data_IF_601595349996
#
_entry.id   IF_601595349996
#
_cell.length_a   1.000
_cell.length_b   1.000
_cell.length_c   1.000
_cell.angle_alpha   90.00
_cell.angle_beta   90.00
_cell.angle_gamma   90.00
#
_symmetry.space_group_name_H-M   'P 1'
#
loop_
_entity.id
_entity.type
_entity.pdbx_description
1 polymer ?
#
# COMPACT_ATOMS: atom_id res chain seq x y z
N UNK A 1 -18.07 13.73 -14.51
CA UNK A 1 -16.93 13.23 -14.34
C UNK A 1 -16.10 12.55 -15.73
N UNK A 2 -15.81 12.88 -16.55
CA UNK A 2 -15.08 12.85 -17.70
C UNK A 2 -13.64 14.14 -18.00
N UNK A 3 -13.91 15.07 -16.86
CA UNK A 3 -12.76 16.06 -16.50
C UNK A 3 -12.08 15.73 -15.86
N UNK A 4 -12.80 14.61 -14.68
CA UNK A 4 -11.53 13.99 -13.47
C UNK A 4 -11.24 12.83 -13.89
N UNK A 5 -11.47 12.40 -15.50
CA UNK A 5 -10.35 10.98 -15.38
C UNK A 5 -9.55 12.04 -16.25
N UNK A 6 -9.88 13.04 -17.12
CA UNK A 6 -8.69 13.91 -17.66
C UNK A 6 -7.54 14.51 -17.26
N UNK A 7 -7.77 14.77 -15.82
CA UNK A 7 -7.30 15.09 -14.96
C UNK A 7 -6.17 14.44 -14.49
N UNK A 8 -7.35 13.43 -13.86
CA UNK A 8 -6.08 12.14 -13.17
C UNK A 8 -5.12 11.75 -14.28
N UNK A 9 -5.59 11.52 -15.37
CA UNK A 9 -4.65 10.97 -16.56
C UNK A 9 -3.30 11.84 -16.82
N UNK A 10 -3.78 13.47 -16.61
CA UNK A 10 -2.48 14.38 -17.05
C UNK A 10 -1.56 14.66 -15.78
N UNK A 11 -2.11 14.35 -14.61
CA UNK A 11 -1.43 14.33 -13.38
C UNK A 11 -0.28 13.60 -13.15
N UNK A 12 -0.84 11.99 -13.56
CA UNK A 12 -0.10 10.79 -13.94
C UNK A 12 0.59 10.93 -14.58
N UNK A 13 0.27 11.59 -15.78
CA UNK A 13 1.47 11.43 -16.84
C UNK A 13 2.46 13.01 -16.34
N UNK A 14 2.15 13.70 -16.13
CA UNK A 14 3.60 14.89 -15.19
C UNK A 14 4.22 14.11 -14.19
N UNK A 15 3.34 14.08 -12.98
CA UNK A 15 4.13 13.20 -12.15
C UNK A 15 4.86 11.84 -11.91
N UNK A 16 4.65 11.35 -13.59
CA UNK A 16 5.70 10.01 -14.00
C UNK A 16 6.83 10.57 -14.36
N UNK A 17 6.57 11.39 -15.23
CA UNK A 17 7.41 12.09 -16.04
C UNK A 17 8.79 12.62 -14.99
N UNK A 18 8.19 13.88 -14.17
CA UNK A 18 9.13 14.48 -13.41
C UNK A 18 9.76 13.60 -12.31
N UNK A 19 8.71 12.33 -11.84
CA UNK A 19 9.57 11.08 -11.38
C UNK A 19 10.79 10.42 -11.89
N UNK A 20 10.32 9.91 -12.88
CA UNK A 20 11.05 8.87 -13.86
C UNK A 20 12.81 9.94 -13.98
N UNK A 21 12.61 11.23 -14.37
CA UNK A 21 13.48 11.86 -14.67
C UNK A 21 13.98 12.08 -13.45
N UNK A 22 14.04 12.19 -12.17
CA UNK A 22 14.28 12.44 -10.82
C UNK A 22 15.47 11.34 -10.91
N UNK A 23 14.37 10.14 -10.54
CA UNK A 23 14.86 9.35 -10.16
C UNK A 23 15.82 8.68 -10.79
N UNK A 24 15.78 9.03 -12.03
CA UNK A 24 16.82 7.83 -13.30
C UNK A 24 18.24 9.01 -13.14
N UNK A 25 18.16 10.07 -12.77
CA UNK A 25 19.12 11.28 -12.73
C UNK A 25 20.19 10.76 -11.37
N UNK A 26 19.46 10.41 -10.10
CA UNK A 26 19.65 10.66 -9.20
C UNK A 26 20.01 8.76 -8.67
N UNK A 27 19.63 8.04 -9.40
CA UNK A 27 19.55 6.79 -9.54
C UNK A 27 20.87 5.93 -8.75
N UNK A 28 22.02 6.28 -9.20
CA UNK A 28 23.54 6.27 -8.42
C UNK A 28 23.86 6.44 -6.98
N UNK A 29 23.09 8.20 -7.32
CA UNK A 29 23.46 8.23 -5.52
C UNK A 29 22.67 7.85 -4.96
N UNK A 30 21.28 7.36 -5.48
CA UNK A 30 20.14 6.40 -4.57
C UNK A 30 21.03 5.44 -4.26
N UNK A 31 21.92 5.16 -5.05
CA UNK A 31 22.67 3.36 -4.27
C UNK A 31 23.43 3.76 -3.57
N UNK A 32 24.09 4.47 -3.16
CA UNK A 32 25.19 5.03 -2.19
C UNK A 32 24.51 5.45 -1.01
N UNK A 33 23.44 6.44 -0.96
CA UNK A 33 22.83 5.99 0.32
C UNK A 33 22.35 5.10 0.92
N UNK A 34 21.69 4.12 -0.19
CA UNK A 34 21.44 2.86 0.39
C UNK A 34 22.56 1.83 1.09
N UNK A 35 23.96 2.53 0.51
CA UNK A 35 24.93 1.94 0.78
C UNK A 35 25.28 0.23 0.49
N UNK A 36 24.71 0.12 -0.60
CA UNK A 36 24.49 -1.13 -1.60
C UNK A 36 26.17 -1.41 -1.66
N UNK A 37 26.75 -2.57 -1.37
CA UNK A 37 27.60 -3.07 -1.82
C UNK A 37 28.94 -2.78 -3.05
N UNK A 38 29.66 -2.19 -3.43
CA UNK A 38 30.71 -2.14 -4.88
C UNK A 38 30.33 -3.65 -5.47
N UNK A 39 30.67 -4.89 -5.07
CA UNK A 39 30.77 -5.99 -6.27
C UNK A 39 29.13 -6.00 -6.70
N UNK A 40 28.06 -5.69 -6.29
CA UNK A 40 26.85 -5.90 -6.80
C UNK A 40 26.33 -4.52 -7.18
N UNK A 41 26.90 -3.46 -6.88
CA UNK A 41 26.80 -1.96 -7.50
C UNK A 41 26.20 -1.28 -9.17
N UNK A 42 27.11 -2.07 -9.72
CA UNK A 42 26.92 -2.74 -11.64
C UNK A 42 25.31 -2.86 -11.52
N UNK A 43 25.15 -4.22 -10.89
CA UNK A 43 24.52 -5.34 -11.39
C UNK A 43 22.75 -4.12 -10.87
N UNK A 44 23.07 -3.78 -9.14
CA UNK A 44 22.07 -3.41 -8.66
C UNK A 44 21.06 -1.95 -9.10
N UNK A 45 22.40 -1.11 -9.96
CA UNK A 45 22.30 0.08 -10.91
C UNK A 45 21.50 -0.24 -11.76
N UNK A 46 21.86 -1.32 -13.20
CA UNK A 46 20.96 -1.43 -14.39
C UNK A 46 19.63 -2.41 -13.70
N UNK A 47 19.83 -2.89 -12.75
CA UNK A 47 18.08 -3.18 -12.25
C UNK A 47 17.57 -2.19 -12.01
N UNK A 48 17.35 -1.15 -11.21
CA UNK A 48 16.97 -0.09 -10.80
C UNK A 48 16.63 1.01 -11.43
N UNK A 49 17.60 1.04 -12.17
CA UNK A 49 17.67 2.11 -13.22
C UNK A 49 16.54 2.13 -14.32
N UNK A 50 16.14 0.36 -15.02
CA UNK A 50 15.52 -0.32 -15.71
C UNK A 50 13.87 -0.16 -15.06
N UNK A 51 13.70 -0.25 -13.45
CA UNK A 51 12.59 -0.14 -12.79
C UNK A 51 12.03 1.02 -12.82
N UNK A 52 12.95 1.98 -12.72
CA UNK A 52 12.97 3.67 -12.71
C UNK A 52 12.33 4.02 -14.03
N UNK A 53 12.89 3.36 -14.93
CA UNK A 53 12.41 3.81 -16.38
C UNK A 53 11.23 2.91 -16.39
N UNK A 54 10.59 2.13 -15.87
CA UNK A 54 9.76 1.71 -16.09
C UNK A 54 8.15 2.30 -15.19
N UNK A 55 8.35 3.07 -14.86
CA UNK A 55 7.89 3.40 -13.46
C UNK A 55 6.38 4.20 -14.81
N UNK A 56 6.54 4.75 -15.33
CA UNK A 56 5.21 5.10 -16.70
C UNK A 56 4.27 3.49 -16.89
N UNK A 57 4.49 2.25 -17.11
CA UNK A 57 4.00 1.63 -16.94
C UNK A 57 3.33 0.82 -15.98
N UNK A 58 3.69 1.31 -14.57
CA UNK A 58 3.33 0.54 -13.10
C UNK A 58 2.04 1.64 -12.84
N UNK A 59 2.67 3.12 -13.03
CA UNK A 59 1.51 3.79 -13.01
C UNK A 59 0.51 3.98 -13.76
N UNK A 60 0.76 3.92 -15.44
CA UNK A 60 -0.29 3.43 -15.97
C UNK A 60 -0.72 2.21 -16.10
N UNK A 61 -0.62 1.23 -15.45
CA UNK A 61 -1.15 -0.11 -15.09
C UNK A 61 -2.14 0.32 -14.03
N UNK A 62 -1.85 1.08 -13.20
CA UNK A 62 -2.86 0.94 -11.76
C UNK A 62 -3.52 2.16 -11.68
N UNK A 63 -3.51 2.83 -12.64
CA UNK A 63 -4.36 4.81 -13.09
C UNK A 63 -5.80 3.90 -13.95
N UNK A 64 -5.54 3.25 -14.97
CA UNK A 64 -6.32 2.10 -15.81
C UNK A 64 -7.59 1.33 -14.97
N UNK A 65 -6.40 0.55 -13.83
CA UNK A 65 -7.08 -0.57 -13.04
C UNK A 65 -8.20 0.73 -12.09
N UNK A 66 -7.17 1.06 -11.31
CA UNK A 66 -8.15 2.17 -11.06
C UNK A 66 -9.25 2.88 -11.57
N UNK A 67 -9.53 3.12 -12.60
CA UNK A 67 -10.48 3.83 -13.18
C UNK A 67 -11.79 3.09 -13.65
N UNK A 68 -11.14 1.91 -13.83
CA UNK A 68 -12.29 0.89 -14.37
C UNK A 68 -13.12 0.18 -13.04
N UNK A 69 -11.79 0.15 -11.95
CA UNK A 69 -12.77 -0.06 -10.97
C UNK A 69 -13.75 0.85 -9.91
N UNK A 70 -13.59 1.99 -10.63
CA UNK A 70 -14.31 3.73 -10.31
C UNK A 70 -15.73 3.10 -11.30
N UNK A 71 -15.54 2.33 -12.16
CA UNK A 71 -16.68 2.43 -13.41
C UNK A 71 -17.27 1.43 -12.59
N UNK A 72 -17.13 0.50 -11.74
CA UNK A 72 -17.87 -0.55 -10.89
C UNK A 72 -17.41 -2.09 -11.78
N UNK A 73 -16.72 -1.97 -12.62
CA UNK A 73 -15.55 -3.39 -13.30
C UNK A 73 -14.58 -3.28 -12.48
N UNK A 74 -14.80 -4.24 -11.41
CA UNK A 74 -13.50 -5.03 -10.79
C UNK A 74 -13.07 -6.24 -11.63
N UNK A 75 -14.12 -7.24 -12.41
CA UNK A 75 -13.21 -8.27 -13.05
C UNK A 75 -11.98 -7.77 -13.91
N UNK A 76 -12.48 -7.09 -14.85
CA UNK A 76 -11.71 -6.67 -15.90
C UNK A 76 -9.81 -6.34 -15.32
N UNK A 77 -9.91 -5.57 -14.17
CA UNK A 77 -8.41 -5.29 -13.63
C UNK A 77 -8.10 -6.95 -13.08
N UNK A 78 -9.09 -7.52 -12.61
CA UNK A 78 -8.01 -8.78 -11.97
C UNK A 78 -8.05 -9.51 -13.08
N UNK A 79 -8.50 -9.72 -13.96
CA UNK A 79 -8.19 -10.64 -15.50
C UNK A 79 -6.98 -10.28 -15.91
N UNK A 80 -6.56 -9.02 -15.80
CA UNK A 80 -5.32 -8.00 -16.05
C UNK A 80 -4.34 -8.49 -15.21
N UNK A 81 -4.42 -8.78 -13.63
CA UNK A 81 -3.44 -8.88 -12.95
C UNK A 81 -2.64 -10.10 -13.17
N UNK A 82 -4.04 -11.46 -13.28
CA UNK A 82 -3.41 -12.63 -13.51
C UNK A 82 -2.57 -13.02 -14.73
N UNK A 83 -3.27 -11.86 -15.67
CA UNK A 83 -2.52 -12.32 -17.33
C UNK A 83 -0.99 -10.95 -16.93
N UNK A 84 -0.80 -10.32 -16.33
CA UNK A 84 0.62 -9.58 -15.96
C UNK A 84 1.37 -11.16 -15.27
N UNK A 85 0.45 -11.32 -14.03
CA UNK A 85 1.78 -11.82 -12.97
C UNK A 85 1.98 -13.54 -14.14
N UNK A 86 1.33 -13.91 -15.09
CA UNK A 86 1.73 -15.38 -15.88
C UNK A 86 2.89 -14.84 -16.79
N UNK A 87 2.57 -13.36 -17.56
CA UNK A 87 3.46 -13.22 -18.72
C UNK A 87 4.49 -12.79 -18.04
N UNK A 88 4.53 -11.83 -16.90
CA UNK A 88 5.75 -12.17 -15.85
C UNK A 88 7.13 -12.77 -16.01
N UNK A 89 6.21 -14.13 -14.86
CA UNK A 89 6.72 -15.88 -15.12
C UNK A 89 7.61 -15.82 -16.78
N UNK A 90 6.83 -15.97 -17.28
CA UNK A 90 7.13 -16.46 -18.72
C UNK A 90 8.56 -15.46 -19.02
N UNK A 91 8.36 -14.23 -19.40
CA UNK A 91 9.05 -13.39 -19.70
C UNK A 91 10.72 -13.58 -18.67
N UNK A 92 10.10 -13.84 -17.20
CA UNK A 92 11.73 -13.82 -16.53
C UNK A 92 12.78 -14.93 -16.88
N UNK A 93 11.63 -15.83 -17.06
CA UNK A 93 12.36 -16.91 -17.72
C UNK A 93 12.95 -16.39 -19.03
N UNK A 94 12.31 -16.58 -19.82
CA UNK A 94 12.80 -16.04 -21.54
C UNK A 94 14.22 -15.11 -21.29
N UNK A 95 14.08 -14.12 -20.65
CA UNK A 95 14.75 -12.82 -20.24
C UNK A 95 16.49 -13.19 -19.61
N UNK A 96 15.91 -13.72 -18.52
CA UNK A 96 17.16 -14.76 -17.77
C UNK A 96 18.01 -15.62 -18.31
N UNK A 97 17.21 -16.85 -18.61
CA UNK A 97 17.76 -17.99 -19.29
C UNK A 97 18.55 -18.29 -20.66
N UNK A 98 17.79 -18.02 -21.50
CA UNK A 98 17.88 -18.28 -22.93
C UNK A 98 18.97 -16.32 -23.62
N UNK A 99 18.32 -15.46 -23.18
CA UNK A 99 18.69 -14.19 -23.22
C UNK A 99 19.71 -13.51 -22.15
N UNK A 100 20.33 -14.31 -21.06
CA UNK A 100 21.12 -14.09 -20.00
C UNK A 100 21.34 -12.50 -19.72
N UNK A 101 20.01 -11.67 -19.85
CA UNK A 101 19.86 -10.65 -19.09
C UNK A 101 20.26 -10.07 -17.83
N UNK A 102 20.82 -11.55 -17.13
CA UNK A 102 20.51 -11.47 -15.71
C UNK A 102 19.70 -10.57 -14.86
N UNK A 103 19.87 -9.82 -14.04
CA UNK A 103 19.03 -8.90 -13.19
C UNK A 103 18.05 -7.98 -13.70
N UNK A 104 18.85 -7.34 -14.84
CA UNK A 104 18.11 -6.01 -15.58
C UNK A 104 17.01 -7.09 -16.45
N UNK A 105 16.67 -8.81 -16.93
CA UNK A 105 15.92 -9.05 -17.46
C UNK A 105 14.77 -8.99 -16.84
N UNK A 106 14.87 -9.90 -15.52
CA UNK A 106 13.72 -9.72 -14.43
C UNK A 106 12.63 -8.14 -14.47
N UNK A 107 13.71 -6.51 -14.42
CA UNK A 107 12.68 -5.36 -14.65
C UNK A 107 12.55 -5.31 -15.62
N UNK A 108 13.00 -6.00 -16.58
CA UNK A 108 12.07 -5.04 -18.61
C UNK A 108 10.67 -6.85 -18.14
N UNK A 109 11.13 -7.77 -17.90
CA UNK A 109 9.52 -8.62 -17.50
C UNK A 109 8.55 -8.03 -16.95
N UNK A 110 9.30 -7.58 -16.15
CA UNK A 110 7.95 -6.69 -14.54
C UNK A 110 7.26 -5.60 -15.38
N UNK A 111 7.91 -4.91 -16.22
CA UNK A 111 8.26 -3.49 -16.86
C UNK A 111 6.49 -3.75 -18.07
N UNK A 112 7.31 -4.85 -19.23
CA UNK A 112 6.82 -5.19 -20.20
C UNK A 112 5.25 -5.97 -19.59
N UNK A 113 4.97 -6.80 -18.90
CA UNK A 113 3.85 -7.98 -18.25
C UNK A 113 3.31 -6.38 -18.06
N UNK A 114 3.50 -5.30 -16.92
CA UNK A 114 2.55 -4.74 -16.66
C UNK A 114 2.04 -3.50 -17.87
N UNK A 115 2.62 -3.33 -18.40
CA UNK A 115 2.88 -2.20 -19.62
C UNK A 115 1.50 -3.03 -20.61
N UNK A 116 1.55 -4.47 -21.23
CA UNK A 116 1.07 -4.96 -21.74
C UNK A 116 -0.43 -5.24 -21.20
N UNK A 117 -0.50 -5.44 -19.66
CA UNK A 117 -2.05 -5.64 -19.35
C UNK A 117 -2.20 -3.96 -18.98
N UNK A 118 -1.32 -3.09 -18.54
CA UNK A 118 -2.34 -1.71 -19.17
C UNK A 118 -2.83 -1.47 -20.42
N UNK A 119 -2.03 -1.60 -21.64
CA UNK A 119 -2.68 -1.56 -22.62
C UNK A 119 -4.37 -2.04 -22.56
N UNK A 120 -3.68 -3.97 -22.89
CA UNK A 120 -5.52 -4.30 -22.91
C UNK A 120 -6.23 -3.53 -21.98
N UNK A 121 -6.08 -3.21 -20.67
CA UNK A 121 -6.72 -3.74 -19.77
C UNK A 121 -7.54 -2.05 -20.49
N UNK A 122 -6.93 -1.12 -21.25
CA UNK A 122 -7.36 0.24 -21.97
C UNK A 122 -8.18 -0.13 -22.95
N UNK A 123 -8.05 -0.95 -23.76
CA UNK A 123 -8.79 -1.55 -24.96
C UNK A 123 -10.21 -1.96 -24.17
N UNK A 124 -10.08 -2.88 -23.67
CA UNK A 124 -11.22 -3.84 -23.13
C UNK A 124 -12.59 -2.38 -22.06
N UNK A 125 -11.04 -1.46 -21.74
CA UNK A 125 -12.41 -0.29 -20.68
C UNK A 125 -13.08 0.85 -22.08
N UNK A 126 -12.37 0.73 -22.79
CA UNK A 126 -12.66 1.97 -24.03
C UNK A 126 -13.79 1.44 -24.51
N UNK A 127 -13.82 -0.72 -24.88
CA UNK A 127 -14.83 -0.83 -25.33
C UNK A 127 -16.18 -0.82 -24.55
N UNK A 128 -15.63 -1.26 -23.46
CA UNK A 128 -17.08 -1.15 -22.41
C UNK A 128 -17.63 -0.30 -21.54
N UNK A 129 -16.89 0.91 -21.89
CA UNK A 129 -17.03 2.44 -21.56
C UNK A 129 -16.94 3.27 -22.20
N UNK A 130 -18.07 4.40 -22.85
CA UNK A 130 -17.86 5.24 -23.34
C UNK A 130 -17.62 6.28 -22.66
N UNK A 131 -17.26 6.27 -21.40
CA UNK A 131 -16.83 7.77 -20.71
C UNK A 131 -15.49 7.91 -20.55
N UNK A 132 -14.61 6.66 -20.69
CA UNK A 132 -13.38 6.83 -20.90
C UNK A 132 -12.85 7.59 -22.30
N UNK A 133 -13.83 7.61 -23.62
CA UNK A 133 -13.54 8.32 -24.98
C UNK A 133 -13.20 9.53 -24.92
N UNK A 134 -12.19 10.61 -24.12
CA UNK A 134 -11.80 11.53 -23.62
C UNK A 134 -11.57 12.63 -24.89
N UNK A 135 -12.21 13.63 -24.94
CA UNK A 135 -12.88 14.82 -26.19
C UNK A 135 -11.89 15.84 -25.20
N UNK A 136 -11.47 17.09 -26.85
CA UNK A 136 -10.93 17.74 -26.73
C UNK A 136 -11.24 18.83 -25.64
N UNK A 137 -12.48 18.79 -25.70
CA UNK A 137 -13.23 19.70 -24.71
C UNK A 137 -13.37 18.97 -22.88
N UNK A 138 -12.89 17.90 -22.65
CA UNK A 138 -12.88 17.43 -21.44
C UNK A 138 -11.67 17.85 -21.03
N UNK A 139 -10.23 18.98 -21.59
CA UNK A 139 -9.23 19.58 -20.96
C UNK A 139 -9.61 20.86 -20.98
N UNK A 140 -10.65 21.23 -20.92
CA UNK A 140 -11.07 23.13 -20.76
C UNK A 140 -11.58 23.17 -19.22
N UNK A 141 -10.78 23.56 -18.93
CA UNK A 141 -11.47 24.64 -17.25
C UNK A 141 -10.99 23.07 -16.27
N UNK A 142 -9.97 22.81 -16.25
CA UNK A 142 -9.68 21.39 -15.15
C UNK A 142 -8.93 22.14 -13.88
N UNK A 143 -8.70 23.69 -13.56
CA UNK A 143 -8.28 23.89 -12.46
C UNK A 143 -9.33 23.27 -11.27
N UNK A 144 -10.45 23.36 -11.01
CA UNK A 144 -11.15 22.86 -10.39
C UNK A 144 -11.05 21.23 -9.80
N UNK A 145 -11.18 20.41 -11.26
CA UNK A 145 -10.67 19.24 -11.01
C UNK A 145 -9.36 19.15 -10.69
N UNK A 146 -8.79 19.22 -10.99
CA UNK A 146 -7.09 19.32 -9.86
C UNK A 146 -7.20 19.56 -8.75
N UNK A 147 -7.35 20.82 -8.44
CA UNK A 147 -7.16 21.14 -7.25
C UNK A 147 -7.90 20.40 -6.06
N UNK A 148 -9.08 19.98 -6.89
CA UNK A 148 -10.03 18.40 -6.10
C UNK A 148 -8.49 17.23 -5.89
N UNK A 149 -8.46 16.55 -6.63
CA UNK A 149 -7.19 15.96 -7.12
C UNK A 149 -6.00 15.69 -6.38
N UNK A 150 -5.74 17.04 -6.02
CA UNK A 150 -4.59 17.09 -5.57
C UNK A 150 -4.49 17.63 -4.26
N UNK A 151 -6.12 18.30 -3.55
CA UNK A 151 -6.33 18.17 -2.38
C UNK A 151 -6.67 16.85 -1.11
N UNK A 152 -6.75 16.13 -2.60
CA UNK A 152 -7.00 14.21 -1.79
C UNK A 152 -6.38 13.46 -2.24
N UNK A 153 -5.45 13.61 -2.90
CA UNK A 153 -4.25 12.39 -3.33
C UNK A 153 -2.89 12.74 -2.62
N UNK A 154 -2.40 14.27 -2.50
CA UNK A 154 -1.51 14.76 -2.05
C UNK A 154 -1.43 14.01 -0.50
N UNK A 155 -1.99 14.32 0.34
CA UNK A 155 -2.07 13.44 2.00
C UNK A 155 -2.07 12.20 1.72
N UNK A 156 -2.80 11.63 0.97
CA UNK A 156 -2.78 10.16 0.80
C UNK A 156 -1.38 9.73 0.50
N UNK A 157 -0.43 10.34 -0.40
CA UNK A 157 0.27 10.41 -1.00
C UNK A 157 1.65 10.19 0.34
N UNK A 158 1.47 11.58 1.35
CA UNK A 158 2.04 12.09 2.11
C UNK A 158 2.40 10.75 3.31
N UNK A 159 0.89 9.87 3.72
CA UNK A 159 0.98 9.02 4.42
C UNK A 159 1.94 7.79 4.44
N UNK A 160 1.71 7.77 3.40
CA UNK A 160 2.69 6.50 3.35
C UNK A 160 4.20 6.39 3.43
N UNK A 161 4.49 7.91 2.93
CA UNK A 161 5.77 8.52 3.23
C UNK A 161 6.26 8.42 4.80
N UNK A 162 5.44 8.71 5.59
CA UNK A 162 5.26 8.93 6.87
C UNK A 162 5.30 7.94 7.36
N UNK A 163 4.32 6.79 7.32
CA UNK A 163 4.45 5.28 7.35
C UNK A 163 5.81 4.17 7.64
N UNK A 164 6.71 4.68 5.67
CA UNK A 164 7.95 4.35 5.80
C UNK A 164 8.96 4.81 7.04
N UNK A 165 8.73 6.47 7.16
CA UNK A 165 9.45 6.94 8.11
C UNK A 165 9.24 5.97 9.86
N UNK A 166 7.97 5.99 10.18
CA UNK A 166 7.55 5.04 11.07
C UNK A 166 8.08 3.48 11.47
N UNK A 167 8.22 2.81 10.27
CA UNK A 167 9.04 1.59 10.13
C UNK A 167 10.87 1.52 10.50
N UNK A 168 10.81 2.51 9.80
CA UNK A 168 12.81 2.83 9.44
C UNK A 168 12.83 3.11 11.15
N UNK A 169 12.07 3.68 11.36
CA UNK A 169 12.54 3.71 12.65
C UNK A 169 12.77 2.57 13.64
N UNK A 170 11.81 1.64 13.49
CA UNK A 170 11.57 0.57 14.31
C UNK A 170 12.45 -0.43 13.74
N UNK A 171 12.97 -0.41 12.98
CA UNK A 171 14.08 -1.08 12.21
C UNK A 171 15.39 -0.65 12.98
N UNK A 172 15.47 0.48 12.80
CA UNK A 172 16.81 1.06 13.59
C UNK A 172 16.83 0.83 14.88
N UNK A 173 15.48 0.36 15.91
CA UNK A 173 15.94 0.26 17.23
C UNK A 173 16.23 -1.82 17.02
N UNK A 174 15.91 -1.95 16.34
CA UNK A 174 16.02 -3.65 15.80
C UNK A 174 17.35 -3.85 15.49
N UNK A 175 17.76 -3.16 14.75
CA UNK A 175 19.07 -3.73 14.75
C UNK A 175 20.13 -2.98 15.41
N UNK A 176 19.52 -2.19 16.33
CA UNK A 176 20.79 -2.12 17.66
C UNK A 176 20.71 -3.12 18.86
N UNK A 177 19.62 -3.88 18.63
CA UNK A 177 19.83 -5.39 19.61
C UNK A 177 20.41 -6.50 18.84
N UNK A 178 21.03 -6.51 18.04
CA UNK A 178 22.10 -7.71 17.60
C UNK A 178 21.08 -8.10 16.53
N UNK A 179 21.71 -9.48 15.66
CA UNK A 179 21.81 -10.18 14.49
C UNK A 179 20.66 -10.81 14.57
N UNK A 180 20.51 -11.76 16.40
CA UNK A 180 19.30 -12.52 16.46
C UNK A 180 18.40 -11.69 16.38
N UNK A 181 18.11 -10.16 17.16
CA UNK A 181 16.87 -9.35 17.15
C UNK A 181 16.46 -9.21 15.48
N UNK A 182 17.44 -8.94 14.79
CA UNK A 182 16.83 -8.91 13.28
C UNK A 182 16.34 -10.04 12.62
N UNK A 183 16.86 -11.06 12.84
CA UNK A 183 16.62 -12.33 12.05
C UNK A 183 15.00 -12.73 12.62
N UNK A 184 14.73 -12.32 13.89
CA UNK A 184 13.67 -12.91 14.58
C UNK A 184 12.69 -12.17 14.26
N UNK A 185 12.90 -10.89 13.74
CA UNK A 185 11.91 -9.69 13.84
C UNK A 185 11.53 -9.54 12.43
N UNK A 186 12.78 -10.07 11.32
CA UNK A 186 12.59 -10.48 10.40
C UNK A 186 11.43 -11.06 9.35
N UNK A 187 11.71 -12.27 10.03
CA UNK A 187 10.65 -13.38 10.03
C UNK A 187 9.46 -13.48 10.74
N UNK A 188 9.20 -12.83 11.81
CA UNK A 188 7.58 -12.00 12.13
C UNK A 188 7.08 -11.20 11.48
N UNK A 189 7.76 -10.29 10.95
CA UNK A 189 7.46 -9.18 10.12
C UNK A 189 6.73 -9.68 8.57
N UNK A 190 7.73 -10.66 8.08
CA UNK A 190 7.03 -11.62 6.68
C UNK A 190 5.23 -11.87 6.81
N UNK A 191 5.41 -12.71 8.34
CA UNK A 191 4.24 -13.74 8.71
C UNK A 191 2.95 -12.18 8.75
N UNK A 192 3.00 -10.50 9.32
CA UNK A 192 2.34 -9.98 9.55
C UNK A 192 2.08 -9.46 8.30
N UNK A 193 2.83 -9.40 7.35
CA UNK A 193 3.07 -8.96 5.97
C UNK A 193 1.69 -9.74 5.20
N UNK A 194 0.81 -10.65 5.63
CA UNK A 194 0.09 -11.47 4.89
C UNK A 194 -1.28 -10.78 5.87
N UNK A 195 -1.08 -10.90 6.99
CA UNK A 195 -2.68 -9.60 7.20
C UNK A 195 -2.48 -7.74 6.89
N UNK A 196 -1.78 -7.17 6.33
CA UNK A 196 -1.72 -6.22 5.72
C UNK A 196 -2.19 -6.49 4.60
N UNK A 197 -1.27 -7.88 3.46
CA UNK A 197 -2.13 -7.65 2.48
C UNK A 197 -3.56 -8.18 2.42
N UNK A 198 -4.19 -8.73 3.34
CA UNK A 198 -5.42 -8.88 3.12
C UNK A 198 -6.57 -7.19 3.80
N UNK A 199 -5.76 -7.10 4.84
CA UNK A 199 -6.37 -5.59 4.88
C UNK A 199 -6.54 -4.97 3.79
N UNK A 200 -5.37 -4.42 2.86
CA UNK A 200 -5.46 -3.73 1.97
C UNK A 200 -6.23 -4.13 0.44
N UNK A 201 -6.61 -5.52 0.73
CA UNK A 201 -7.53 -5.66 -0.37
C UNK A 201 -9.14 -5.62 0.08
N UNK A 202 -9.71 -5.56 1.23
CA UNK A 202 -10.82 -5.22 1.96
C UNK A 202 -11.17 -3.54 1.61
N UNK A 203 -9.37 -2.90 1.74
CA UNK A 203 -9.64 -1.66 1.70
C UNK A 203 -9.72 -1.28 0.12
N UNK A 204 -9.26 -1.79 -0.62
CA UNK A 204 -9.52 -1.35 -1.64
C UNK A 204 -11.36 -1.48 -2.57
N UNK A 205 -11.97 -2.57 -1.83
CA UNK A 205 -13.36 -2.81 -1.52
C UNK A 205 -13.81 -1.97 -1.30
N UNK A 206 -13.74 -1.72 -0.07
CA UNK A 206 -14.47 -0.76 0.56
C UNK A 206 -14.40 0.60 0.19
N UNK A 207 -13.25 0.87 -0.15
CA UNK A 207 -13.19 2.25 -1.16
C UNK A 207 -14.20 2.56 -2.06
N UNK A 208 -14.05 1.84 -3.09
CA UNK A 208 -15.10 1.69 -3.89
C UNK A 208 -16.34 1.83 -3.37
N UNK A 209 -16.87 1.08 -2.72
CA UNK A 209 -18.24 0.81 -2.59
C UNK A 209 -18.81 2.53 -1.83
N UNK A 210 -17.77 2.58 -0.46
CA UNK A 210 -18.08 3.96 0.12
C UNK A 210 -18.12 5.23 -1.06
N UNK A 211 -17.29 5.25 -2.23
CA UNK A 211 -17.11 6.38 -2.54
C UNK A 211 -18.56 6.23 -3.72
N UNK A 212 -19.08 5.57 -4.03
CA UNK A 212 -19.80 5.20 -5.34
C UNK A 212 -20.99 6.10 -4.53
N UNK A 213 -21.68 5.13 -3.02
CA UNK A 213 -22.75 5.80 -2.31
C UNK A 213 -22.54 6.42 -2.16
N UNK A 214 -21.51 7.05 -1.61
CA UNK A 214 -21.26 8.67 -1.31
C UNK A 214 -21.67 9.81 -2.39
N UNK A 215 -20.98 8.94 -4.07
CA UNK A 215 -21.67 9.98 -4.77
C UNK A 215 -23.06 10.38 -5.34
N UNK A 216 -23.72 8.97 -5.03
CA UNK A 216 -24.94 8.66 -4.62
C UNK A 216 -26.01 9.34 -3.97
N UNK A 217 -25.38 10.05 -2.93
CA UNK A 217 -25.89 10.27 -1.41
C UNK A 217 -26.33 9.48 -0.97
N UNK A 218 -26.32 8.00 -0.64
CA UNK A 218 -26.76 6.85 -0.24
C UNK A 218 -25.97 6.40 1.19
N UNK A 219 -26.38 6.99 2.46
CA UNK A 219 -25.81 7.32 3.52
C UNK A 219 -25.71 5.99 4.33
N UNK A 220 -27.35 5.52 4.22
CA UNK A 220 -27.60 4.40 4.80
C UNK A 220 -26.69 3.17 4.11
N UNK A 221 -26.95 2.81 2.86
CA UNK A 221 -25.74 2.30 2.39
C UNK A 221 -24.92 2.15 2.80
N UNK A 222 -23.92 3.01 2.74
CA UNK A 222 -22.63 3.51 3.60
C UNK A 222 -22.53 2.73 4.70
N UNK A 223 -23.78 3.41 5.89
CA UNK A 223 -23.41 2.59 6.93
C UNK A 223 -23.42 0.77 6.77
N UNK A 224 -24.47 0.47 6.13
CA UNK A 224 -24.45 -0.68 6.25
C UNK A 224 -23.27 -1.77 5.18
N UNK A 225 -22.50 -0.65 4.33
CA UNK A 225 -21.13 -1.10 3.71
C UNK A 225 -20.49 -1.36 4.67
N UNK A 226 -20.06 -0.32 5.64
CA UNK A 226 -18.74 -0.14 6.24
C UNK A 226 -18.92 -1.61 7.70
N UNK A 227 -19.96 -1.47 8.12
CA UNK A 227 -20.63 -2.56 9.26
C UNK A 227 -20.40 -3.88 8.79
N UNK A 228 -21.00 -4.49 7.47
CA UNK A 228 -20.24 -5.62 6.85
C UNK A 228 -18.93 -5.77 6.60
N UNK A 229 -18.10 -4.70 5.89
CA UNK A 229 -16.40 -4.65 5.77
C UNK A 229 -15.60 -4.61 7.19
N UNK A 230 -15.87 -4.41 8.13
CA UNK A 230 -16.03 -4.44 9.55
C UNK A 230 -15.75 -6.10 10.01
N UNK A 231 -17.36 -6.53 9.91
CA UNK A 231 -17.52 -7.71 10.19
C UNK A 231 -16.33 -8.71 9.33
N UNK A 232 -16.25 -8.70 8.26
CA UNK A 232 -15.66 -9.91 7.32
C UNK A 232 -13.73 -9.34 7.72
N UNK A 233 -13.73 -8.05 7.83
CA UNK A 233 -11.79 -7.83 8.51
C UNK A 233 -12.12 -8.16 9.77
N UNK A 234 -13.00 -7.86 10.51
CA UNK A 234 -12.60 -8.67 11.55
C UNK A 234 -12.40 -9.79 12.10
N UNK A 235 -13.33 -11.02 11.29
CA UNK A 235 -13.61 -12.43 10.79
C UNK A 235 -12.02 -12.92 10.69
N UNK A 236 -11.92 -12.32 9.54
CA UNK A 236 -10.37 -12.70 9.16
C UNK A 236 -9.22 -12.23 10.09
N UNK A 237 -9.42 -11.21 10.43
CA UNK A 237 -8.48 -10.84 11.41
C UNK A 237 -7.72 -11.46 12.41
N UNK A 238 -9.18 -12.16 12.95
CA UNK A 238 -9.48 -13.14 14.30
C UNK A 238 -8.91 -14.71 13.50
N UNK A 239 -9.06 -14.99 12.39
CA UNK A 239 -8.42 -16.02 12.29
C UNK A 239 -7.02 -15.94 11.35
N UNK A 240 -6.91 -14.86 10.89
CA UNK A 240 -4.95 -14.50 10.93
C UNK A 240 -4.43 -14.44 12.60
N UNK A 241 -4.89 -13.91 13.74
CA UNK A 241 -4.38 -14.04 14.83
C UNK A 241 -4.36 -15.35 15.35
N UNK A 242 -5.07 -16.43 15.42
CA UNK A 242 -5.07 -17.65 15.59
C UNK A 242 -4.33 -18.64 14.70
N UNK A 243 -4.49 -18.36 13.61
CA UNK A 243 -3.14 -19.20 12.84
C UNK A 243 -1.96 -18.54 12.81
N UNK A 244 -1.47 -17.68 12.69
CA UNK A 244 -0.37 -17.21 13.35
C UNK A 244 0.29 -17.44 14.32
N UNK A 245 -0.78 -17.13 15.45
CA UNK A 245 -0.04 -18.16 16.82
C UNK A 245 0.03 -19.46 16.89
N UNK A 246 -0.85 -20.49 16.15
CA UNK A 246 -0.21 -21.71 15.87
C UNK A 246 0.54 -21.99 15.43
N UNK A 247 1.41 -21.17 13.86
CA UNK A 247 1.81 -21.58 13.23
C UNK A 247 3.34 -20.99 13.70
N UNK A 248 3.30 -19.91 14.40
CA UNK A 248 4.35 -18.86 14.47
C UNK A 248 6.10 -19.43 14.00
N UNK A 249 6.30 -20.82 14.76
CA UNK A 249 7.64 -21.82 15.07
C UNK A 249 7.65 -22.27 13.46
N UNK A 250 6.68 -22.69 12.68
CA UNK A 250 6.93 -23.43 11.24
C UNK A 250 7.12 -21.92 10.28
N UNK A 251 6.70 -20.57 10.72
CA UNK A 251 6.77 -19.90 9.92
C UNK A 251 7.67 -19.39 10.25
N UNK A 252 8.49 -19.10 10.97
CA UNK A 252 9.95 -18.59 11.38
C UNK A 252 11.06 -19.36 10.25
N UNK A 253 10.63 -21.08 11.15
CA UNK A 253 11.36 -22.18 9.91
C UNK A 253 11.78 -22.03 8.54
N UNK A 254 10.48 -20.90 7.77
CA UNK A 254 10.16 -21.19 6.78
C UNK A 254 11.07 -19.69 5.66
N UNK A 255 11.58 -18.69 6.82
CA UNK A 255 12.38 -17.49 6.43
C UNK A 255 13.64 -17.12 7.23
N UNK A 256 13.85 -18.63 8.01
CA UNK A 256 15.54 -18.88 8.84
C UNK A 256 15.73 -20.09 8.74
N UNK A 257 16.72 -21.00 8.02
CA UNK A 257 17.66 -21.66 8.66
C UNK A 257 18.02 -22.09 9.55
N UNK A 258 17.75 -23.10 9.92
CA UNK A 258 18.37 -23.24 11.20
C UNK A 258 18.14 -22.30 12.32
N UNK A 259 17.06 -22.13 12.91
CA UNK A 259 16.61 -20.80 13.90
C UNK A 259 17.29 -21.32 15.41
N UNK A 260 17.74 -20.38 15.81
CA UNK A 260 18.40 -20.29 16.82
C UNK A 260 16.90 -20.03 18.06
N UNK A 261 17.48 -20.67 19.42
CA UNK A 261 16.54 -20.16 20.80
C UNK A 261 16.04 -18.44 20.87
N UNK A 262 17.24 -17.49 20.36
CA UNK A 262 17.41 -16.72 20.79
C UNK A 262 16.76 -15.72 19.26
N UNK A 263 16.38 -16.78 18.35
CA UNK A 263 15.56 -15.96 17.09
C UNK A 263 14.11 -16.60 17.76
N UNK A 264 14.04 -17.61 17.83
CA UNK A 264 12.49 -17.99 18.08
C UNK A 264 11.83 -16.99 19.19
N UNK A 265 12.90 -16.31 20.80
CA UNK A 265 12.82 -15.55 21.58
C UNK A 265 12.02 -14.30 20.84
N UNK A 266 12.91 -13.53 19.87
CA UNK A 266 12.34 -12.52 19.15
C UNK A 266 10.67 -12.28 18.52
N UNK A 267 11.22 -13.39 17.40
CA UNK A 267 10.06 -13.73 16.90
C UNK A 267 8.72 -14.02 17.43
N UNK A 268 8.54 -14.81 18.34
CA UNK A 268 7.59 -15.34 19.51
C UNK A 268 7.58 -14.17 19.79
N UNK A 269 7.77 -12.82 20.64
CA UNK A 269 7.77 -12.05 21.93
C UNK A 269 6.99 -11.14 20.45
N UNK A 270 7.19 -10.75 19.08
CA UNK A 270 6.45 -9.96 18.24
C UNK A 270 5.56 -10.43 18.18
N UNK A 271 5.18 -11.43 17.36
CA UNK A 271 4.00 -12.56 16.94
C UNK A 271 3.20 -12.34 18.30
N UNK A 272 3.67 -12.45 19.39
CA UNK A 272 2.26 -12.68 20.60
C UNK A 272 1.98 -11.34 20.92
N UNK A 273 2.67 -10.68 20.84
CA UNK A 273 1.93 -9.48 21.24
C UNK A 273 1.37 -8.65 20.50
N UNK A 274 2.14 -8.74 18.87
CA UNK A 274 1.78 -7.78 18.08
C UNK A 274 -0.06 -8.09 17.13
N UNK A 275 0.06 -9.63 17.29
CA UNK A 275 -1.25 -10.58 16.52
C UNK A 275 -2.41 -10.26 17.10
N UNK A 276 -2.67 -10.44 18.56
CA UNK A 276 -3.79 -10.53 18.97
C UNK A 276 -4.44 -8.86 18.95
N UNK A 277 -3.53 -7.87 18.45
CA UNK A 277 -3.79 -6.53 17.98
C UNK A 277 -4.53 -6.30 17.01
N UNK A 278 -4.23 -7.28 16.15
CA UNK A 278 -4.65 -7.38 14.47
C UNK A 278 -6.09 -6.26 14.45
N UNK A 279 -7.30 -7.02 15.59
CA UNK A 279 -8.77 -6.11 15.37
C UNK A 279 -8.15 -5.08 14.97
N UNK A 280 -7.37 -3.97 15.77
CA UNK A 280 -7.25 -2.77 15.71
C UNK A 280 -6.96 -2.22 14.27
N UNK A 281 -6.01 -3.19 13.65
CA UNK A 281 -5.31 -2.79 12.41
C UNK A 281 -6.42 -2.84 11.25
N UNK A 282 -7.77 -3.66 11.16
CA UNK A 282 -9.21 -4.07 11.00
C UNK A 282 -9.84 -2.52 10.95
N UNK A 283 -10.32 -2.26 12.18
CA UNK A 283 -10.81 -1.36 12.18
C UNK A 283 -10.08 0.47 11.75
N UNK A 284 -8.93 0.10 12.34
CA UNK A 284 -8.23 1.31 11.56
C UNK A 284 -8.55 1.61 9.92
N UNK A 285 -8.18 0.30 9.26
CA UNK A 285 -8.12 -0.23 7.73
C UNK A 285 -9.52 0.69 7.55
N UNK A 286 -10.49 0.08 7.52
CA UNK A 286 -12.10 0.60 7.15
C UNK A 286 -12.37 1.72 7.75
N UNK A 287 -12.17 2.20 9.02
CA UNK A 287 -12.58 3.55 9.06
C UNK A 287 -11.83 4.70 8.63
N UNK A 288 -10.74 4.33 7.74
CA UNK A 288 -9.84 5.42 7.53
C UNK A 288 -10.14 5.57 5.95
N UNK A 289 -10.32 4.59 5.50
CA UNK A 289 -10.66 4.08 3.60
C UNK A 289 -11.74 4.63 3.96
N UNK A 290 -12.91 4.26 4.67
CA UNK A 290 -14.08 5.08 4.57
C UNK A 290 -14.15 6.73 4.58
N UNK A 291 -13.61 7.10 5.39
CA UNK A 291 -13.62 8.26 5.94
C UNK A 291 -12.37 9.14 4.49
N UNK A 292 -11.41 8.72 4.04
CA UNK A 292 -11.11 9.07 2.91
C UNK A 292 -12.05 8.94 1.03
N UNK A 293 -12.75 7.97 1.41
CA UNK A 293 -13.55 7.75 -0.14
C UNK A 293 -14.44 8.86 0.04
N UNK A 294 -14.92 9.28 1.29
CA UNK A 294 -16.03 10.35 1.35
C UNK A 294 -14.94 11.47 1.30
N UNK A 295 -14.12 11.61 0.83
CA UNK A 295 -13.76 13.07 0.61
C UNK A 295 -13.01 13.44 1.42
N UNK A 296 -13.05 12.71 2.68
CA UNK A 296 -12.07 13.92 4.06
C UNK A 296 -10.54 12.88 3.93
N UNK A 297 -9.85 13.92 3.05
CA UNK A 297 -8.39 13.43 3.51
C UNK A 297 -7.54 14.18 4.69
N UNK A 298 -8.13 15.20 5.42
CA UNK A 298 -8.01 15.87 6.50
C UNK A 298 -7.62 15.01 8.07
N UNK A 299 -8.57 14.20 8.06
CA UNK A 299 -8.94 13.52 9.74
C UNK A 299 -8.13 12.27 9.20
N UNK A 300 -7.78 11.25 8.40
CA UNK A 300 -6.91 10.40 7.67
C UNK A 300 -5.38 10.81 8.06
N UNK A 301 -5.03 12.10 7.46
CA UNK A 301 -3.91 12.59 7.46
C UNK A 301 -3.45 12.80 8.60
N UNK A 302 -4.53 13.82 9.84
CA UNK A 302 -3.91 13.96 11.33
C UNK A 302 -3.98 12.48 12.16
N UNK A 303 -4.69 11.22 11.79
CA UNK A 303 -5.33 9.88 11.70
C UNK A 303 -3.13 9.48 11.92
N UNK A 304 -2.78 9.56 10.71
CA UNK A 304 -1.83 9.31 10.38
C UNK A 304 -0.33 9.96 11.38
N UNK A 305 -0.21 11.35 11.38
CA UNK A 305 0.70 11.82 12.23
C UNK A 305 0.12 11.40 13.33
N UNK A 306 -0.61 11.15 14.50
CA UNK A 306 -1.31 10.25 15.48
C UNK A 306 -0.14 9.30 15.71
N UNK A 307 -0.14 8.18 14.85
CA UNK A 307 0.36 7.08 14.49
C UNK A 307 2.05 6.94 14.57
N UNK A 308 2.58 8.06 13.77
CA UNK A 308 3.71 8.13 13.46
C UNK A 308 4.47 8.62 14.99
N UNK A 309 3.51 9.75 15.73
CA UNK A 309 4.27 10.02 16.72
C UNK A 309 4.11 8.63 17.88
N UNK A 310 2.75 8.33 18.33
CA UNK A 310 2.89 6.62 19.23
C UNK A 310 3.96 6.00 18.35
N UNK A 311 4.40 5.95 17.55
CA UNK A 311 5.08 4.81 17.18
C UNK A 311 6.61 5.33 17.53
N UNK A 312 6.79 6.75 17.09
CA UNK A 312 8.17 7.19 17.47
C UNK A 312 8.67 7.24 19.07
N UNK A 313 7.29 7.68 19.73
CA UNK A 313 7.29 7.85 21.09
C UNK A 313 8.14 5.89 22.04
N UNK A 314 6.76 5.15 21.37
CA UNK A 314 7.18 3.82 21.96
C UNK A 314 8.41 3.37 21.17
N UNK A 315 8.71 3.12 20.21
CA UNK A 315 9.99 2.70 19.47
C UNK A 315 11.24 3.78 20.29
N UNK A 316 11.48 4.67 20.76
CA UNK A 316 12.66 5.37 20.67
C UNK A 316 12.86 5.63 22.17
N UNK A 317 11.50 5.99 22.94
CA UNK A 317 11.52 6.54 24.22
C UNK A 317 11.20 5.27 24.77
N UNK A 318 10.27 4.79 25.05
CA UNK A 318 9.89 3.36 25.19
C UNK A 318 10.74 2.12 25.71
N UNK A 319 11.21 1.96 24.24
CA UNK A 319 12.14 0.96 24.35
C UNK A 319 13.70 1.18 25.33
N UNK A 320 14.06 2.25 26.05
CA UNK A 320 15.01 2.49 26.74
C UNK A 320 14.43 1.51 28.27
N UNK A 321 13.35 1.52 28.27
CA UNK A 321 12.68 0.95 29.55
C UNK A 321 12.23 -0.44 29.20
N UNK A 322 11.96 -0.70 28.42
CA UNK A 322 11.04 -2.02 28.04
C UNK A 322 12.00 -2.79 26.56
N UNK A 323 13.07 -2.35 26.26
CA UNK A 323 13.96 -3.11 25.32
C UNK A 323 12.91 -3.55 23.99
N UNK A 324 13.38 -4.39 23.60
CA UNK A 324 12.24 -5.53 21.95
C UNK A 324 10.67 -5.27 22.38
N UNK A 325 10.20 -5.25 23.54
CA UNK A 325 9.29 -5.48 23.78
C UNK A 325 8.29 -4.00 23.44
N UNK A 326 8.97 -2.72 23.94
CA UNK A 326 8.51 -1.65 22.96
C UNK A 326 8.18 -1.74 21.32
N UNK A 327 9.21 -1.85 21.04
CA UNK A 327 9.09 -2.45 19.12
C UNK A 327 7.70 -3.34 19.13
N UNK A 328 7.49 -3.89 19.81
CA UNK A 328 6.43 -5.41 19.38
C UNK A 328 5.45 -4.31 19.71
N UNK A 329 4.95 -3.52 20.57
CA UNK A 329 3.26 -2.67 20.98
C UNK A 329 3.39 -0.93 20.27
N UNK A 330 4.97 -1.19 19.23
CA UNK A 330 4.56 0.37 18.65
C UNK A 330 3.65 0.64 17.51
N UNK A 331 3.26 -0.72 17.20
CA UNK A 331 2.42 -0.80 16.25
C UNK A 331 0.65 -0.57 16.52
N UNK A 332 0.72 -1.47 17.66
CA UNK A 332 -0.68 -1.46 18.69
C UNK A 332 -1.02 0.04 18.94
N UNK A 333 -0.25 0.44 19.55
CA UNK A 333 -0.23 1.44 20.37
C UNK A 333 -0.79 2.26 19.34
N UNK A 334 0.17 2.63 18.31
CA UNK A 334 -0.12 3.43 16.90
C UNK A 334 -1.25 3.56 16.57
N UNK A 335 -2.16 2.35 16.30
CA UNK A 335 -3.02 2.31 16.23
C UNK A 335 -4.30 2.59 16.49
N UNK A 336 -4.29 1.87 17.86
CA UNK A 336 -5.07 2.25 19.19
C UNK A 336 -5.20 4.31 18.76
N UNK A 337 -4.13 4.58 18.68
CA UNK A 337 -4.29 6.25 18.78
C UNK A 337 -5.17 6.82 17.89
N UNK A 338 -4.69 6.30 16.46
CA UNK A 338 -5.35 6.73 15.11
C UNK A 338 -6.58 6.31 14.86
N UNK A 339 -7.48 4.84 15.64
CA UNK A 339 -8.70 4.90 15.41
C UNK A 339 -9.37 5.66 17.00
N UNK A 340 -9.12 5.84 17.71
CA UNK A 340 -9.62 7.33 18.42
C UNK A 340 -9.62 8.53 18.13
N UNK A 341 -9.29 8.56 17.26
CA UNK A 341 -9.67 9.91 16.02
C UNK A 341 -10.63 10.02 14.92
N UNK A 342 -9.98 8.48 14.76
CA UNK A 342 -11.11 8.41 13.64
C UNK A 342 -12.55 8.28 13.84
N UNK A 343 -13.56 7.09 14.49
CA UNK A 343 -14.25 6.63 14.77
C UNK A 343 -15.03 7.79 14.70
N UNK A 344 -14.73 8.79 16.13
CA UNK A 344 -15.87 10.00 16.07
C UNK A 344 -16.02 11.24 15.10
N UNK A 345 -14.84 10.96 14.62
CA UNK A 345 -15.02 12.16 12.74
C UNK A 345 -15.98 11.32 11.86
N UNK A 346 -15.69 9.61 11.87
CA UNK A 346 -16.84 9.17 10.80
C UNK A 346 -18.18 9.06 11.59
N UNK A 347 -18.60 9.09 12.39
CA UNK A 347 -19.92 8.58 13.27
C UNK A 347 -20.45 10.33 12.85
N UNK A 348 -20.00 11.76 13.06
CA UNK A 348 -19.84 13.02 13.10
C UNK A 348 -19.97 13.14 11.24
N UNK A 349 -19.57 12.88 10.47
CA UNK A 349 -19.80 12.60 9.21
C UNK A 349 -21.16 11.79 8.54
N UNK A 350 -21.38 10.75 9.86
CA UNK A 350 -22.70 10.34 8.90
C UNK A 350 -24.39 10.72 10.04
N UNK A 351 -23.52 11.90 10.75
CA UNK A 351 -25.05 12.64 11.66
C UNK A 351 -25.19 13.88 10.01
N UNK A 352 -23.97 14.27 9.75
CA UNK A 352 -24.36 15.71 9.26
C UNK A 352 -24.83 15.13 8.05
N UNK A 353 -25.86 16.26 7.34
CA UNK A 353 -26.24 15.88 5.58
C UNK A 353 -25.23 15.96 4.63
N UNK A 354 -25.49 15.17 3.42
CA UNK A 354 -24.47 15.78 2.36
C UNK A 354 -24.62 16.37 1.60
N UNK A 355 -23.51 17.74 1.69
CA UNK A 355 -23.52 19.02 0.69
C UNK A 355 -23.33 18.19 -0.58
N UNK A 356 -24.18 17.90 -0.96
CA UNK A 356 -23.91 17.53 -3.03
C UNK A 356 -23.24 18.73 -3.32
N UNK A 357 -22.19 18.61 -4.04
CA UNK A 357 -21.22 19.41 -4.71
C UNK A 357 -21.95 19.27 -6.27
#
# INVERSE_FOLDING_TARGET
MRKSIAVSTLLSIAFTVVLTLVCCLLSRQILVWMQIPDDISEEANAYMFVVLLGTGATVFYNMISNMLRALGDSKTPLYFLVFSSVLNIILDIVFIVPMHMGVAGAAWATILSQFLSAVFSTVVGLRNFPILHLRREDFHDLKGAAVLHLKTGFPMGFQMSVMCIGQLAMQAVVNSLGTAAVAGYTAASKADQLSVLVNNAMMTAISNYVAQNFGAGKKDRIRLGVRASLIQTEAFNILMCIGILLLRHPIVELFVSNPTAEIYHYSDAFLTIEAPFYFLLGLLAVYRTSIQSMQNGRAPFAACMVELVMRLAATVWLSRFLGYTAVCIASPLAWFGAIALLIPVYYRMMIKPVKTV
#
